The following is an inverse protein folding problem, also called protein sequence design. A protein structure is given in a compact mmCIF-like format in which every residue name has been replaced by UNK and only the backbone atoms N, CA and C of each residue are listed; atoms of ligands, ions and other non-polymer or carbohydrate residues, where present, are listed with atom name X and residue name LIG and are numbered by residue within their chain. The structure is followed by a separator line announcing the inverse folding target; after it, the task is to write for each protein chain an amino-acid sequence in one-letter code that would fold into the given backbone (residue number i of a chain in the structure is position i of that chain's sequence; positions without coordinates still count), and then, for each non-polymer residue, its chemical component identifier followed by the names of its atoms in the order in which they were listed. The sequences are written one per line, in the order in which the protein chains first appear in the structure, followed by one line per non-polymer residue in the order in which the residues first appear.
data_IF_149090228981
#
_entry.id   IF_149090228981
#
_cell.length_a   1.000
_cell.length_b   1.000
_cell.length_c   1.000
_cell.angle_alpha   90.00
_cell.angle_beta   90.00
_cell.angle_gamma   90.00
#
_symmetry.space_group_name_H-M   'P 1'
#
loop_
_entity.id
_entity.type
_entity.pdbx_description
1 polymer ?
#
# COMPACT_ATOMS: atom_id res chain seq x y z
N UNK A 1 -11.09 11.63 23.83
CA UNK A 1 -10.87 11.78 22.61
C UNK A 1 -11.09 13.11 22.04
N UNK A 2 -12.15 13.84 22.60
CA UNK A 2 -12.16 15.04 22.24
C UNK A 2 -11.68 16.30 22.69
N UNK A 3 -11.23 16.31 24.03
CA UNK A 3 -9.71 17.56 24.04
C UNK A 3 -8.68 17.31 23.35
N UNK A 4 -8.55 16.05 22.82
CA UNK A 4 -7.33 16.41 21.62
C UNK A 4 -7.30 17.25 20.34
N UNK A 5 -8.93 17.24 20.18
CA UNK A 5 -9.31 18.20 19.39
C UNK A 5 -9.61 19.46 19.10
N UNK A 6 -9.12 19.83 20.15
CA UNK A 6 -8.92 21.47 20.54
C UNK A 6 -7.60 21.55 20.43
N UNK A 7 -7.03 20.49 21.02
CA UNK A 7 -4.94 20.23 21.56
C UNK A 7 -4.08 20.38 19.52
N UNK A 8 -4.35 21.37 19.04
CA UNK A 8 -3.50 21.76 17.41
C UNK A 8 -2.88 23.47 18.04
N UNK A 9 -2.10 24.09 17.08
CA UNK A 9 -1.69 25.22 16.50
C UNK A 9 -1.75 25.58 15.49
N UNK A 10 -1.21 24.56 14.40
CA UNK A 10 -1.47 24.95 12.93
C UNK A 10 -2.54 24.20 11.98
N UNK A 11 -3.03 24.90 10.96
CA UNK A 11 -4.29 24.54 10.39
C UNK A 11 -3.73 24.39 8.89
N UNK A 12 -3.67 23.88 8.47
CA UNK A 12 -3.73 24.00 6.61
C UNK A 12 -4.61 23.62 5.63
N UNK A 13 -5.25 24.16 4.88
CA UNK A 13 -6.11 23.31 3.73
C UNK A 13 -5.05 23.00 2.58
N UNK A 14 -6.04 21.83 2.02
CA UNK A 14 -5.36 20.78 0.83
C UNK A 14 -6.79 20.23 0.10
N UNK A 15 -6.56 19.85 -1.08
CA UNK A 15 -7.43 19.55 -2.24
C UNK A 15 -7.17 17.77 -2.12
N UNK A 16 -7.74 17.25 -2.26
CA UNK A 16 -7.36 15.41 -1.86
C UNK A 16 -8.42 14.67 -2.32
N UNK A 17 -8.46 14.10 -3.83
CA UNK A 17 -9.09 13.01 -4.52
C UNK A 17 -10.44 14.22 -4.96
N UNK A 18 -10.07 15.35 -5.29
CA UNK A 18 -11.30 16.55 -5.80
C UNK A 18 -12.07 16.92 -4.38
N UNK A 19 -12.16 16.32 -3.54
CA UNK A 19 -12.69 17.17 -1.91
C UNK A 19 -11.82 17.98 -1.24
N UNK A 20 -12.35 19.07 -0.82
CA UNK A 20 -11.69 19.96 0.05
C UNK A 20 -11.60 19.92 1.66
N UNK A 21 -10.33 20.06 2.23
CA UNK A 21 -10.34 19.27 3.54
C UNK A 21 -9.20 21.03 3.94
N UNK A 22 -10.24 20.84 5.44
CA UNK A 22 -9.05 21.62 6.69
C UNK A 22 -8.56 20.57 6.98
N UNK A 23 -7.15 20.73 7.73
CA UNK A 23 -6.22 19.44 8.26
C UNK A 23 -5.23 20.81 9.53
N UNK A 24 -5.61 19.75 9.85
CA UNK A 24 -4.82 20.27 11.86
C UNK A 24 -3.35 19.64 12.24
N UNK A 25 -2.67 19.92 12.66
CA UNK A 25 -1.38 19.70 12.88
C UNK A 25 -1.77 18.38 14.16
N UNK A 26 -2.63 17.83 14.59
CA UNK A 26 -3.14 17.26 15.40
C UNK A 26 -3.15 15.72 15.14
N UNK A 27 -3.42 16.02 13.35
CA UNK A 27 -3.72 14.60 12.25
C UNK A 27 -5.32 14.41 12.08
N UNK A 28 -6.32 15.65 12.80
CA UNK A 28 -7.46 15.85 12.36
C UNK A 28 -7.74 17.13 11.41
N UNK A 29 -9.19 16.08 10.62
CA UNK A 29 -9.68 16.74 9.55
C UNK A 29 -10.70 17.57 9.30
N UNK A 30 -11.01 18.46 8.78
CA UNK A 30 -12.77 18.66 8.86
C UNK A 30 -12.80 18.33 6.98
N UNK A 31 -13.71 17.62 6.59
CA UNK A 31 -13.74 18.20 4.73
C UNK A 31 -15.47 18.75 4.75
N UNK A 32 -15.11 19.87 4.16
CA UNK A 32 -16.21 20.77 3.41
C UNK A 32 -17.02 19.67 2.53
N UNK A 33 -18.52 20.16 2.73
CA UNK A 33 -19.29 19.56 2.23
C UNK A 33 -19.13 20.54 0.51
N UNK A 34 -19.27 19.28 -0.88
CA UNK A 34 -18.84 19.68 -2.50
C UNK A 34 -20.13 20.57 -2.97
N UNK A 35 -19.93 20.95 -3.47
CA UNK A 35 -20.36 22.79 -4.21
C UNK A 35 -21.79 21.74 -4.89
N UNK A 36 -22.88 22.25 -4.70
CA UNK A 36 -23.71 21.34 -5.57
C UNK A 36 -24.34 20.39 -4.82
N UNK A 37 -23.72 19.23 -3.73
CA UNK A 37 -23.68 17.96 -3.48
C UNK A 37 -24.67 18.35 -2.01
N UNK A 38 -25.48 16.96 -1.41
CA UNK A 38 -25.70 16.99 -0.14
C UNK A 38 -24.82 17.00 0.89
N UNK A 39 -25.10 17.66 2.13
CA UNK A 39 -24.11 17.49 3.34
C UNK A 39 -24.32 16.08 3.80
N UNK A 40 -22.98 15.43 3.33
CA UNK A 40 -23.24 14.12 4.24
C UNK A 40 -22.51 14.40 6.08
N UNK A 41 -23.48 13.14 6.80
CA UNK A 41 -23.11 13.28 8.17
C UNK A 41 -21.58 14.07 8.85
N UNK A 42 -20.74 13.34 7.84
CA UNK A 42 -19.25 13.54 8.42
C UNK A 42 -18.68 14.76 7.86
N UNK A 43 -19.73 15.69 7.14
CA UNK A 43 -19.06 16.86 6.13
C UNK A 43 -19.19 18.28 7.55
N UNK A 44 -18.09 19.01 7.28
CA UNK A 44 -18.09 20.34 8.49
C UNK A 44 -17.82 20.23 9.55
N UNK A 45 -17.43 18.95 9.90
CA UNK A 45 -17.06 18.35 11.61
C UNK A 45 -15.62 18.10 11.95
N UNK A 46 -14.91 18.76 12.92
CA UNK A 46 -13.82 18.27 13.20
C UNK A 46 -13.80 16.82 13.40
N UNK A 47 -12.53 15.56 13.10
CA UNK A 47 -12.50 14.21 13.43
C UNK A 47 -11.01 13.79 12.89
N UNK A 48 -10.54 12.80 13.83
CA UNK A 48 -9.48 12.17 13.86
C UNK A 48 -9.99 10.93 12.59
N UNK A 49 -11.40 10.76 12.51
CA UNK A 49 -12.06 9.58 10.97
C UNK A 49 -12.13 8.94 12.16
N UNK A 50 -12.73 7.81 11.71
CA UNK A 50 -12.99 6.15 12.17
C UNK A 50 -12.64 5.64 11.75
N UNK A 51 -11.77 4.51 13.20
CA UNK A 51 -11.31 3.34 12.97
C UNK A 51 -10.97 2.17 12.04
N UNK A 52 -11.04 1.96 10.89
CA UNK A 52 -10.95 0.74 9.85
C UNK A 52 -10.15 -0.46 11.15
N UNK A 53 -10.96 -1.62 11.27
CA UNK A 53 -10.25 -2.95 11.96
C UNK A 53 -9.56 -3.71 11.38
N UNK A 54 -9.64 -3.46 9.91
CA UNK A 54 -9.16 -4.27 9.53
C UNK A 54 -7.65 -4.16 8.46
N UNK A 55 -7.49 -2.26 8.29
CA UNK A 55 -6.40 -2.16 7.95
C UNK A 55 -5.72 -1.31 8.86
N UNK A 56 -6.26 -0.72 10.13
CA UNK A 56 -5.79 -0.24 11.06
C UNK A 56 -5.72 1.05 11.20
N UNK A 57 -6.01 1.58 9.99
CA UNK A 57 -6.15 3.21 9.78
C UNK A 57 -7.38 4.19 10.04
N UNK A 58 -7.09 5.08 9.94
CA UNK A 58 -8.53 6.08 10.25
C UNK A 58 -8.99 6.70 9.17
N UNK A 59 -10.34 6.69 8.83
CA UNK A 59 -10.72 7.19 7.15
C UNK A 59 -11.80 8.29 7.46
N UNK A 60 -11.97 8.75 7.13
CA UNK A 60 -12.97 10.22 6.66
C UNK A 60 -13.91 9.70 5.63
N UNK A 61 -15.52 9.38 5.41
CA UNK A 61 -15.71 8.96 3.84
C UNK A 61 -15.10 8.17 3.63
N UNK A 62 -14.63 6.83 4.06
CA UNK A 62 -13.53 6.29 3.25
C UNK A 62 -12.39 6.07 2.55
N UNK A 63 -11.70 7.96 2.98
CA UNK A 63 -10.41 7.98 2.68
C UNK A 63 -9.52 8.15 3.35
N UNK A 64 -8.47 7.67 3.32
CA UNK A 64 -7.51 7.20 4.01
C UNK A 64 -6.95 8.62 5.18
N UNK A 65 -7.51 9.32 6.64
CA UNK A 65 -6.72 10.68 6.98
C UNK A 65 -5.18 10.77 7.21
N UNK A 66 -4.31 9.83 7.55
CA UNK A 66 -2.87 9.92 6.90
C UNK A 66 -2.94 10.70 5.34
N UNK A 67 -3.01 10.24 4.82
CA UNK A 67 -3.32 10.67 3.04
C UNK A 67 -3.37 12.20 3.14
N UNK A 68 -4.59 12.56 3.13
CA UNK A 68 -4.90 14.06 3.55
C UNK A 68 -3.74 14.65 4.42
N UNK A 69 -3.64 14.04 5.33
CA UNK A 69 -2.66 15.15 6.40
C UNK A 69 -1.44 15.38 5.79
N UNK A 70 -1.04 13.95 5.06
CA UNK A 70 0.32 14.25 4.21
C UNK A 70 0.26 15.21 3.01
N UNK A 71 -0.67 15.59 2.40
CA UNK A 71 -1.17 15.97 1.58
C UNK A 71 -0.99 17.43 1.75
N UNK A 72 -1.47 17.79 2.93
CA UNK A 72 -1.75 19.05 3.11
C UNK A 72 -0.36 19.74 3.96
N UNK A 73 0.46 18.99 4.20
CA UNK A 73 1.54 18.98 5.54
C UNK A 73 3.20 19.16 4.28
N UNK A 74 3.08 18.13 3.58
CA UNK A 74 4.23 17.33 2.58
C UNK A 74 4.27 17.85 1.30
N UNK A 75 2.41 18.36 1.23
CA UNK A 75 2.74 18.05 -0.20
C UNK A 75 1.77 17.14 -1.03
N UNK A 76 1.64 16.67 -2.43
CA UNK A 76 1.94 16.01 -3.23
C UNK A 76 2.86 14.42 -3.20
N UNK A 77 2.99 13.14 -3.35
CA UNK A 77 3.67 12.05 -3.48
C UNK A 77 4.46 13.04 -4.19
N UNK A 78 6.18 12.54 -4.40
CA UNK A 78 7.08 13.32 -5.13
C UNK A 78 6.19 12.03 -6.56
N UNK A 79 6.28 10.40 -6.87
CA UNK A 79 5.73 9.73 -7.45
C UNK A 79 4.63 8.36 -7.09
N UNK A 80 3.93 8.00 -7.84
CA UNK A 80 3.21 7.01 -7.91
C UNK A 80 3.43 5.91 -6.97
N UNK A 81 4.57 5.54 -7.02
CA UNK A 81 4.97 4.54 -5.84
C UNK A 81 5.38 4.60 -4.25
N UNK A 82 5.29 6.42 -4.14
CA UNK A 82 5.63 6.70 -2.86
C UNK A 82 4.19 6.49 -2.10
N UNK A 83 3.91 5.49 -0.99
CA UNK A 83 3.37 5.75 0.05
C UNK A 83 3.78 6.43 1.47
N UNK A 84 2.66 6.62 2.25
CA UNK A 84 2.94 7.32 3.65
C UNK A 84 2.94 6.42 4.38
N UNK A 85 4.74 7.00 5.42
CA UNK A 85 4.93 5.74 5.96
C UNK A 85 4.68 6.89 7.48
N UNK A 86 4.29 5.74 8.76
CA UNK A 86 4.35 6.40 9.78
C UNK A 86 5.70 5.62 10.22
N UNK A 87 6.36 7.36 11.06
CA UNK A 87 7.56 7.08 11.76
C UNK A 87 7.11 5.80 12.40
N UNK A 88 6.20 6.38 13.42
CA UNK A 88 6.53 5.54 14.73
C UNK A 88 5.54 4.26 14.68
N UNK A 89 5.03 3.85 13.69
CA UNK A 89 4.52 2.36 13.25
C UNK A 89 3.36 2.04 14.05
N UNK A 90 2.68 3.49 14.56
CA UNK A 90 1.55 3.59 15.26
C UNK A 90 0.34 4.31 13.85
N UNK A 91 -0.23 3.32 13.04
CA UNK A 91 -1.30 3.85 11.90
C UNK A 91 -2.40 4.72 12.54
N UNK A 92 -2.54 5.17 13.80
CA UNK A 92 -3.50 5.88 14.60
C UNK A 92 -2.80 7.41 14.90
N UNK A 93 -1.41 7.33 14.63
CA UNK A 93 -0.98 8.95 14.97
C UNK A 93 -0.47 9.25 13.78
N UNK A 94 -1.81 10.46 13.14
CA UNK A 94 -1.54 11.14 12.33
C UNK A 94 -0.87 12.27 12.05
N UNK A 95 -0.14 12.71 13.06
CA UNK A 95 0.52 13.78 13.01
C UNK A 95 1.14 14.15 12.06
N UNK A 96 1.88 15.31 11.61
CA UNK A 96 2.42 15.51 10.18
C UNK A 96 4.17 15.30 10.20
N UNK A 97 4.39 15.49 12.00
CA UNK A 97 6.02 15.05 11.97
C UNK A 97 5.90 13.87 12.03
N UNK A 98 5.14 12.93 12.25
CA UNK A 98 4.95 11.47 12.26
C UNK A 98 4.74 10.82 10.79
N UNK A 99 4.29 11.48 9.73
CA UNK A 99 4.08 11.36 8.42
C UNK A 99 5.66 11.45 7.45
N UNK A 100 6.06 10.52 6.58
CA UNK A 100 6.53 10.98 5.29
C UNK A 100 6.37 10.56 4.17
N UNK A 101 6.82 10.72 3.11
CA UNK A 101 6.39 10.38 1.87
C UNK A 101 7.78 9.18 1.28
N UNK A 102 7.32 7.91 1.60
CA UNK A 102 8.66 6.61 1.16
C UNK A 102 8.12 5.76 -0.16
N UNK A 103 8.70 5.55 -1.03
CA UNK A 103 8.73 3.84 -1.05
C UNK A 103 8.72 2.63 -0.64
N UNK A 104 8.08 1.59 -1.01
CA UNK A 104 8.41 0.53 0.22
C UNK A 104 9.71 0.17 0.62
N UNK A 105 10.77 0.50 -0.18
CA UNK A 105 12.04 -0.43 -0.15
C UNK A 105 12.49 0.67 0.73
N UNK A 106 12.34 2.13 0.48
CA UNK A 106 12.76 3.21 1.31
C UNK A 106 12.69 2.83 2.70
N UNK A 107 11.18 2.18 2.86
CA UNK A 107 10.31 2.10 4.54
C UNK A 107 11.09 1.14 5.32
N UNK A 108 11.83 0.09 4.53
CA UNK A 108 12.12 -1.02 4.77
C UNK A 108 13.64 -1.03 5.48
N UNK A 109 14.53 0.20 4.46
CA UNK A 109 15.77 0.48 4.40
C UNK A 109 16.04 1.87 5.25
N UNK A 110 14.90 2.64 5.78
CA UNK A 110 15.25 3.82 6.95
C UNK A 110 14.19 4.13 7.32
N UNK A 111 13.11 2.57 7.92
CA UNK A 111 12.55 2.48 9.06
C UNK A 111 13.12 1.91 9.92
N UNK A 112 14.24 1.98 11.11
CA UNK A 112 14.55 0.76 12.10
C UNK A 112 13.73 0.61 13.22
N UNK A 113 12.54 0.90 13.02
CA UNK A 113 11.45 -0.30 13.74
C UNK A 113 11.20 -1.43 12.87
N UNK A 114 10.92 -0.96 11.25
CA UNK A 114 10.33 -2.07 10.43
C UNK A 114 11.58 -2.95 10.23
N UNK A 115 12.81 -2.53 10.17
CA UNK A 115 13.96 -3.10 9.59
C UNK A 115 14.11 -3.99 10.77
N UNK A 116 14.08 -3.94 12.29
CA UNK A 116 14.55 -4.71 13.24
C UNK A 116 13.09 -5.95 13.16
N UNK A 117 12.27 -5.44 12.70
CA UNK A 117 10.87 -6.58 12.79
C UNK A 117 11.45 -7.40 11.62
N UNK A 118 11.90 -7.04 10.60
CA UNK A 118 12.25 -7.83 9.50
C UNK A 118 13.55 -8.79 9.88
N UNK A 119 14.62 -8.15 10.39
CA UNK A 119 16.09 -8.90 11.26
C UNK A 119 15.57 -9.94 11.93
N UNK A 120 13.95 -9.84 13.02
CA UNK A 120 13.90 -10.59 13.85
C UNK A 120 13.25 -12.18 13.36
N UNK A 121 12.60 -12.03 12.13
CA UNK A 121 12.13 -13.13 11.67
C UNK A 121 12.70 -13.71 10.66
N UNK A 122 13.45 -12.81 9.76
CA UNK A 122 14.21 -13.21 8.77
C UNK A 122 15.58 -13.53 8.89
N UNK A 123 15.87 -13.22 10.43
CA UNK A 123 17.38 -13.15 10.61
C UNK A 123 18.15 -11.64 9.80
N UNK A 124 18.26 -11.41 8.57
CA UNK A 124 18.73 -9.99 8.70
C UNK A 124 17.59 -9.21 7.39
N UNK A 125 18.28 -7.96 7.56
CA UNK A 125 16.96 -7.06 5.86
C UNK A 125 17.44 -7.76 4.64
N UNK A 126 19.08 -8.13 4.63
CA UNK A 126 19.76 -8.86 3.22
C UNK A 126 18.78 -10.08 3.21
N UNK A 127 18.72 -10.99 3.72
CA UNK A 127 18.39 -12.04 3.75
C UNK A 127 16.69 -12.41 3.35
N UNK A 128 16.20 -11.08 4.32
CA UNK A 128 14.51 -10.88 3.42
C UNK A 128 14.72 -10.04 1.95
N UNK A 129 15.65 -9.01 1.36
CA UNK A 129 15.45 -8.92 0.41
C UNK A 129 16.07 -9.82 -0.60
N UNK A 130 16.91 -10.51 -0.63
CA UNK A 130 17.41 -11.55 -1.55
C UNK A 130 16.04 -13.22 -1.81
N UNK A 131 15.32 -13.05 -0.87
CA UNK A 131 14.26 -14.22 -1.03
C UNK A 131 13.24 -13.65 0.06
N UNK A 132 12.39 -12.41 -0.06
CA UNK A 132 11.15 -12.59 0.66
C UNK A 132 10.48 -13.52 0.73
N UNK A 133 9.82 -14.29 -0.16
CA UNK A 133 8.89 -15.25 -0.48
C UNK A 133 9.41 -16.58 0.28
N UNK A 134 10.45 -16.93 0.93
CA UNK A 134 11.14 -17.62 1.68
C UNK A 134 9.97 -17.35 3.53
N UNK A 135 10.12 -16.30 3.29
CA UNK A 135 9.55 -15.89 4.84
C UNK A 135 8.09 -15.70 5.04
N UNK A 136 7.40 -15.19 3.81
CA UNK A 136 5.71 -15.53 3.52
C UNK A 136 5.14 -15.04 4.96
N UNK A 137 5.36 -17.10 5.37
CA UNK A 137 4.54 -17.64 6.67
C UNK A 137 4.87 -17.62 7.72
N UNK A 138 6.27 -16.48 7.90
CA UNK A 138 6.60 -16.43 9.03
C UNK A 138 5.95 -15.05 10.31
N UNK A 139 5.46 -14.28 8.79
CA UNK A 139 5.06 -13.09 9.97
C UNK A 139 4.20 -13.40 10.50
N UNK A 140 4.27 -12.96 11.74
CA UNK A 140 2.67 -12.88 12.23
C UNK A 140 1.57 -11.76 12.10
N UNK A 141 0.02 -12.34 12.07
CA UNK A 141 -0.71 -10.97 12.08
C UNK A 141 -0.98 -10.01 12.24
N UNK A 142 -1.10 -9.01 11.45
CA UNK A 142 -1.08 -7.52 12.19
C UNK A 142 -1.60 -7.34 13.52
N UNK A 143 -1.08 -7.04 14.69
CA UNK A 143 -2.00 -6.53 15.61
C UNK A 143 -1.92 -5.28 16.02
N UNK A 144 -3.42 -4.68 15.39
CA UNK A 144 -3.12 -3.75 15.67
C UNK A 144 -4.29 -2.67 16.77
N UNK A 145 -4.53 -4.03 18.31
CA UNK A 145 -4.81 -3.29 19.41
C UNK A 145 -4.35 -2.29 19.92
N UNK A 146 -2.84 -2.38 19.98
CA UNK A 146 -1.78 -1.01 20.39
C UNK A 146 -2.00 -0.10 20.09
N UNK A 147 -2.63 0.15 18.81
CA UNK A 147 -2.20 1.37 18.07
C UNK A 147 -3.85 2.51 18.46
N UNK A 148 -3.49 3.54 18.96
CA UNK A 148 -4.34 4.66 19.05
C UNK A 148 -4.17 5.85 18.74
N UNK A 149 -4.87 6.87 18.96
CA UNK A 149 -4.72 8.64 18.46
C UNK A 149 -3.95 8.85 19.82
N UNK A 150 -2.83 9.24 20.14
CA UNK A 150 -1.89 10.04 20.85
C UNK A 150 -1.90 11.27 21.09
N UNK A 151 -1.68 11.78 22.61
CA UNK A 151 -0.87 13.11 22.32
C UNK A 151 0.51 13.50 21.73
N UNK A 152 0.74 14.64 21.89
CA UNK A 152 2.21 14.92 21.86
C UNK A 152 2.99 14.43 22.22
N UNK A 153 2.71 14.46 23.63
CA UNK A 153 3.59 14.02 24.16
C UNK A 153 3.61 12.26 24.73
N UNK A 154 2.93 11.57 24.38
CA UNK A 154 2.23 10.17 24.26
C UNK A 154 3.27 9.69 22.65
N UNK A 155 3.34 10.50 21.60
CA UNK A 155 3.93 9.81 20.30
C UNK A 155 5.18 10.21 20.63
N UNK A 156 5.66 11.69 21.43
CA UNK A 156 7.43 11.72 21.51
C UNK A 156 7.90 10.63 22.02
N UNK A 157 7.09 9.76 23.09
CA UNK A 157 7.51 8.91 24.45
C UNK A 157 7.42 7.61 23.69
N UNK A 158 6.56 7.05 23.01
CA UNK A 158 6.13 5.53 22.34
C UNK A 158 7.41 5.84 21.23
N UNK A 159 7.43 7.08 20.29
CA UNK A 159 8.76 6.96 19.15
C UNK A 159 9.75 6.49 20.07
N UNK A 160 10.42 7.02 20.95
CA UNK A 160 11.86 6.87 21.74
C UNK A 160 11.96 5.21 21.91
N UNK A 161 10.43 4.72 22.81
CA UNK A 161 10.81 3.61 23.24
C UNK A 161 11.20 2.44 21.64
N UNK A 162 10.11 2.80 20.87
CA UNK A 162 10.44 1.72 20.01
C UNK A 162 11.30 1.84 19.30
N UNK A 163 12.36 3.19 19.12
CA UNK A 163 13.61 3.17 18.73
C UNK A 163 14.47 2.71 19.27
N UNK A 164 14.57 3.51 20.50
CA UNK A 164 15.63 2.18 21.69
C UNK A 164 15.14 0.84 21.82
N UNK A 165 14.51 0.23 21.23
CA UNK A 165 14.14 -1.06 21.27
C UNK A 165 14.45 -1.53 19.50
N UNK A 166 14.68 -1.03 18.23
CA UNK A 166 14.90 -1.13 17.22
C UNK A 166 16.69 -1.28 17.59
N UNK A 167 17.10 -0.51 17.98
CA UNK A 167 18.44 -0.36 18.30
C UNK A 167 19.07 -1.18 19.21
N UNK A 168 18.32 -2.22 19.85
CA UNK A 168 18.48 -3.25 20.92
C UNK A 168 18.66 -4.30 20.72
N UNK A 169 19.79 -5.14 21.05
CA UNK A 169 19.49 -6.39 20.56
C UNK A 169 18.79 -7.45 21.31
N UNK A 170 17.59 -6.79 22.21
CA UNK A 170 16.62 -7.33 23.21
C UNK A 170 15.57 -8.00 22.48
N UNK A 171 15.14 -8.97 22.28
CA UNK A 171 13.85 -9.87 22.20
C UNK A 171 13.04 -9.55 23.00
N UNK A 172 11.80 -8.83 22.49
CA UNK A 172 10.93 -8.25 23.70
C UNK A 172 10.05 -9.46 24.08
N UNK A 173 10.41 -9.19 25.51
CA UNK A 173 9.74 -10.78 26.44
C UNK A 173 8.68 -9.73 27.30
N UNK A 174 6.99 -10.69 27.46
CA UNK A 174 6.48 -10.03 28.07
C UNK A 174 5.29 -9.24 27.92
N UNK A 175 3.90 -9.57 27.85
CA UNK A 175 3.44 -8.37 28.31
C UNK A 175 2.51 -7.95 26.44
N UNK A 176 1.48 -7.21 26.56
CA UNK A 176 1.02 -6.89 25.11
C UNK A 176 1.69 -5.41 24.60
N UNK A 177 2.27 -5.40 23.33
CA UNK A 177 3.21 -4.01 23.54
C UNK A 177 2.44 -2.70 23.24
N UNK A 178 0.95 -2.84 23.26
CA UNK A 178 0.60 -1.66 23.88
C UNK A 178 0.43 -0.78 25.56
N UNK A 179 0.67 -1.81 26.18
CA UNK A 179 0.98 -2.27 27.61
C UNK A 179 2.19 -1.85 27.68
N UNK A 180 3.48 -2.28 26.87
CA UNK A 180 4.95 -1.69 26.81
C UNK A 180 5.10 -0.18 26.28
N UNK A 181 4.08 -0.22 25.21
CA UNK A 181 3.94 1.24 24.93
C UNK A 181 3.92 2.27 25.26
N UNK A 182 2.42 2.30 26.06
CA UNK A 182 1.95 3.31 26.72
C UNK A 182 1.48 3.10 28.22
N UNK A 183 2.57 2.19 29.01
CA UNK A 183 2.26 1.97 29.73
C UNK A 183 2.12 3.13 31.28
N UNK A 184 0.57 3.37 31.01
CA UNK A 184 -0.12 4.41 31.66
C UNK A 184 0.05 4.52 33.40
N UNK A 185 0.63 3.14 33.77
CA UNK A 185 1.42 3.08 35.43
C UNK A 185 2.04 3.88 35.96
N UNK A 186 3.46 4.46 34.97
CA UNK A 186 4.84 5.39 35.03
C UNK A 186 3.86 6.58 35.14
N UNK A 187 3.01 7.27 33.90
CA UNK A 187 2.36 8.22 34.31
C UNK A 187 1.78 8.72 35.62
N UNK A 188 0.82 8.00 35.97
CA UNK A 188 0.55 8.25 37.41
C UNK A 188 1.25 8.12 38.44
N UNK A 189 2.15 7.71 38.53
CA UNK A 189 3.17 7.14 39.48
C UNK A 189 4.52 8.23 39.29
N UNK A 190 4.77 9.14 37.76
CA UNK A 190 5.56 9.75 38.03
C UNK A 190 4.74 11.48 37.91
N UNK A 191 3.98 11.36 38.27
CA UNK A 191 2.45 12.24 38.19
C UNK A 191 2.61 12.76 40.00
N UNK A 192 2.61 11.81 41.06
CA UNK A 192 2.41 11.65 42.89
C UNK A 192 3.94 11.69 42.71
N UNK A 193 5.17 11.14 41.99
CA UNK A 193 6.42 11.49 42.43
C UNK A 193 6.94 12.87 41.88
N UNK A 194 6.27 13.16 41.70
CA UNK A 194 6.66 15.12 40.81
C UNK A 194 6.66 16.04 41.78
N UNK A 195 5.93 15.77 42.62
CA UNK A 195 5.95 16.99 43.76
C UNK A 195 6.58 17.19 44.75
N UNK A 196 7.39 16.20 44.94
CA UNK A 196 8.50 15.56 46.10
C UNK A 196 9.90 15.90 45.61
N UNK A 197 10.62 15.83 44.44
CA UNK A 197 11.86 16.29 44.38
C UNK A 197 12.07 17.26 43.41
N UNK A 198 12.61 18.37 43.88
CA UNK A 198 13.49 19.74 42.78
C UNK A 198 14.29 19.57 42.53
N UNK A 199 15.37 18.89 43.33
CA UNK A 199 16.69 18.47 42.93
C UNK A 199 17.18 17.65 41.67
N UNK A 200 16.14 16.45 41.30
CA UNK A 200 16.12 15.79 40.18
C UNK A 200 15.75 17.04 38.78
N UNK A 201 14.45 17.30 38.95
CA UNK A 201 14.78 18.21 37.85
C UNK A 201 15.58 19.00 37.53
N UNK A 202 16.39 19.87 38.37
CA UNK A 202 17.70 20.82 37.86
C UNK A 202 18.21 20.09 37.57
N UNK A 203 18.86 18.57 37.50
CA UNK A 203 19.74 18.14 36.72
C UNK A 203 19.81 17.14 35.64
N UNK A 204 18.38 17.36 35.37
CA UNK A 204 17.51 17.15 34.33
C UNK A 204 17.47 18.13 33.30
N UNK A 205 17.52 19.44 33.95
CA UNK A 205 16.90 20.32 32.48
C UNK A 205 18.86 20.71 32.79
N UNK A 206 20.08 21.00 33.24
CA UNK A 206 21.07 21.18 33.13
C UNK A 206 21.88 20.26 31.92
N UNK A 207 21.38 18.57 32.08
CA UNK A 207 21.60 17.50 31.10
C UNK A 207 21.08 17.86 29.56
N UNK A 208 20.16 18.41 29.52
CA UNK A 208 18.73 18.57 28.55
C UNK A 208 19.60 19.57 27.73
N UNK A 209 19.66 20.74 28.46
CA UNK A 209 19.92 21.85 28.18
C UNK A 209 21.90 21.41 27.56
N UNK A 210 22.93 21.24 28.22
CA UNK A 210 24.49 20.40 27.88
C UNK A 210 24.01 19.76 26.69
N UNK A 211 23.32 19.15 26.47
CA UNK A 211 22.58 17.95 24.88
C UNK A 211 21.81 19.31 23.75
N UNK A 212 21.63 20.05 24.11
CA UNK A 212 20.67 21.31 23.48
C UNK A 212 21.72 22.07 22.84
N UNK A 213 22.73 22.59 23.56
CA UNK A 213 24.00 22.61 23.24
C UNK A 213 24.78 22.17 22.20
N UNK A 214 25.22 20.41 22.14
CA UNK A 214 25.70 19.85 21.32
C UNK A 214 25.41 19.59 20.08
N UNK A 215 23.90 20.20 19.76
CA UNK A 215 23.38 19.97 18.64
C UNK A 215 23.00 21.53 17.72
N UNK A 216 24.16 22.57 18.00
CA UNK A 216 24.01 23.28 17.05
C UNK A 216 25.14 23.66 16.01
N UNK A 217 25.55 22.68 15.75
CA UNK A 217 26.61 22.56 14.28
C UNK A 217 25.49 21.72 12.97
N UNK A 218 25.00 22.22 12.44
CA UNK A 218 24.03 21.10 11.52
C UNK A 218 24.75 21.03 10.22
N UNK A 219 26.27 21.26 10.34
CA UNK A 219 27.27 21.39 9.01
C UNK A 219 28.25 19.94 9.15
N UNK A 220 27.94 18.75 9.66
CA UNK A 220 28.78 17.95 9.62
C UNK A 220 28.28 16.24 9.82
N UNK A 221 26.98 16.12 9.02
CA UNK A 221 26.65 14.67 8.82
C UNK A 221 27.65 14.23 7.42
N UNK A 222 28.25 13.17 7.83
CA UNK A 222 29.04 12.28 6.85
C UNK A 222 28.33 11.97 5.40
N UNK A 223 28.83 13.13 4.10
CA UNK A 223 28.47 12.87 2.72
C UNK A 223 29.06 11.17 3.02
N UNK A 224 28.35 10.25 2.57
CA UNK A 224 28.32 9.30 2.00
C UNK A 224 27.97 9.47 0.73
N UNK A 225 29.06 9.41 0.00
CA UNK A 225 29.02 9.94 -1.48
C UNK A 225 28.01 8.30 -1.89
N UNK A 226 27.33 9.15 -2.66
CA UNK A 226 26.25 8.35 -3.87
C UNK A 226 27.18 7.65 -5.37
N UNK A 227 28.31 7.49 -5.54
CA UNK A 227 29.26 7.18 -6.13
C UNK A 227 29.25 5.97 -6.38
N UNK A 228 29.68 4.95 -5.66
CA UNK A 228 29.68 3.51 -5.71
C UNK A 228 28.49 2.37 -5.66
N UNK A 229 27.17 2.95 -6.32
CA UNK A 229 26.53 2.24 -6.68
C UNK A 229 26.43 1.83 -7.93
N UNK A 230 27.43 1.68 -9.26
CA UNK A 230 27.88 1.92 -10.17
C UNK A 230 28.86 0.66 -10.27
N UNK A 231 28.77 -0.71 -9.25
CA UNK A 231 30.08 -1.42 -9.68
C UNK A 231 28.61 -2.84 -10.36
N UNK A 232 28.77 -2.80 -11.31
CA UNK A 232 28.42 -4.21 -11.46
C UNK A 232 28.76 -6.02 -11.81
N UNK A 233 28.82 -6.29 -10.38
CA UNK A 233 29.32 -7.69 -9.67
C UNK A 233 28.77 -7.86 -8.38
N UNK A 234 27.82 -7.36 -8.35
CA UNK A 234 26.75 -7.95 -7.06
C UNK A 234 25.49 -8.08 -7.51
N UNK A 235 25.00 -9.33 -7.96
CA UNK A 235 23.54 -9.81 -8.11
C UNK A 235 22.63 -9.52 -7.08
N UNK A 236 22.20 -8.72 -6.66
CA UNK A 236 21.09 -8.07 -5.80
C UNK A 236 19.58 -8.61 -6.58
N UNK A 237 18.74 -9.33 -5.66
CA UNK A 237 17.35 -9.59 -6.04
C UNK A 237 16.72 -8.53 -6.39
N UNK A 238 16.10 -8.65 -7.57
CA UNK A 238 15.14 -7.56 -7.95
C UNK A 238 14.18 -6.58 -7.28
N UNK A 239 13.51 -5.42 -7.28
CA UNK A 239 12.80 -5.00 -6.49
C UNK A 239 11.33 -5.39 -6.03
N UNK A 240 10.68 -6.12 -6.79
CA UNK A 240 9.30 -6.73 -6.62
C UNK A 240 8.78 -7.66 -5.63
N UNK A 241 9.65 -8.91 -5.38
CA UNK A 241 9.42 -9.58 -4.50
C UNK A 241 9.17 -8.73 -3.25
N UNK A 242 10.06 -8.15 -2.92
CA UNK A 242 10.34 -7.53 -1.32
C UNK A 242 8.95 -6.94 -1.00
N UNK A 243 8.87 -6.27 -1.91
CA UNK A 243 6.89 -5.24 -2.46
C UNK A 243 6.17 -6.06 -1.79
N UNK A 244 5.90 -7.23 -2.78
CA UNK A 244 4.85 -7.91 -2.35
C UNK A 244 4.73 -9.05 -0.95
N UNK A 245 5.99 -9.06 -0.45
CA UNK A 245 5.68 -9.69 0.85
C UNK A 245 5.85 -8.81 2.06
N UNK A 246 6.26 -7.59 1.81
CA UNK A 246 5.81 -6.85 2.81
C UNK A 246 4.97 -6.08 2.57
N UNK A 247 3.75 -6.43 1.50
CA UNK A 247 2.23 -5.95 1.42
C UNK A 247 1.58 -7.11 2.67
N UNK A 248 2.40 -7.91 2.88
CA UNK A 248 1.11 -8.77 4.03
C UNK A 248 1.30 -8.43 5.02
N UNK A 249 2.24 -7.43 5.79
CA UNK A 249 2.64 -6.70 6.67
C UNK A 249 2.19 -5.44 7.05
N UNK A 250 2.83 -4.35 6.09
CA UNK A 250 1.80 -3.44 6.25
C UNK A 250 0.30 -3.94 4.99
N UNK A 251 -0.71 -4.38 5.20
CA UNK A 251 -1.60 -4.58 4.20
C UNK A 251 -2.15 -3.83 2.97
N UNK A 252 -1.23 -3.99 2.35
CA UNK A 252 -1.56 -3.97 0.67
C UNK A 252 -2.47 -5.19 0.21
N UNK A 253 -3.32 -5.89 1.22
CA UNK A 253 -4.29 -6.70 0.50
C UNK A 253 -5.65 -5.32 0.46
N UNK A 254 -5.93 -5.23 -0.58
CA UNK A 254 -6.71 -4.15 -1.42
C UNK A 254 -6.86 -2.83 -1.14
N UNK A 255 -6.45 -2.64 -2.40
CA UNK A 255 -7.39 -1.26 -2.96
C UNK A 255 -9.06 -1.56 -2.96
N UNK A 256 -9.78 -1.96 -1.51
CA UNK A 256 -11.23 -1.43 -1.42
C UNK A 256 -10.98 0.42 -1.03
N UNK A 257 -10.62 0.62 -2.10
CA UNK A 257 -11.19 2.38 -2.06
C UNK A 257 -12.97 2.44 -2.28
N UNK A 258 -13.58 2.12 -1.07
CA UNK A 258 -15.12 2.51 -1.38
C UNK A 258 -14.80 4.16 -1.42
N UNK A 259 -15.68 4.57 -2.90
CA UNK A 259 -15.79 5.84 -3.15
C UNK A 259 -17.26 5.43 -4.19
N UNK A 260 -18.10 5.81 -4.02
CA UNK A 260 -19.45 6.05 -4.47
C UNK A 260 -19.69 5.20 -5.71
N UNK A 261 -20.40 4.30 -6.20
CA UNK A 261 -21.16 3.70 -7.38
C UNK A 261 -20.58 3.81 -8.65
N UNK A 262 -19.51 3.29 -8.48
CA UNK A 262 -18.83 3.35 -9.80
C UNK A 262 -19.23 1.94 -10.47
N UNK A 263 -19.56 1.25 -11.23
CA UNK A 263 -19.47 -0.01 -11.41
C UNK A 263 -18.71 -0.31 -11.70
N UNK A 264 -18.10 -1.68 -11.16
CA UNK A 264 -16.90 -2.67 -11.24
C UNK A 264 -16.65 -3.11 -12.60
N UNK A 265 -17.36 -2.93 -13.54
CA UNK A 265 -17.80 -3.26 -14.92
C UNK A 265 -18.80 -2.06 -15.79
N UNK A 266 -17.20 -1.08 -16.46
CA UNK A 266 -17.87 -0.69 -17.93
C UNK A 266 -18.17 -1.21 -18.97
N UNK A 267 -19.34 -1.03 -19.87
CA UNK A 267 -19.50 -1.47 -21.40
C UNK A 267 -18.35 -1.15 -22.12
N UNK A 268 -17.79 -2.16 -23.05
CA UNK A 268 -16.61 -1.92 -23.54
C UNK A 268 -16.77 -1.10 -25.21
N UNK A 269 -16.20 -1.15 -26.45
CA UNK A 269 -16.57 -0.39 -27.53
C UNK A 269 -17.42 -1.75 -28.13
N UNK A 270 -17.84 -2.77 -27.59
CA UNK A 270 -18.69 -4.01 -28.12
C UNK A 270 -19.99 -4.35 -27.56
N UNK A 271 -20.87 -4.76 -28.59
CA UNK A 271 -22.21 -4.17 -27.79
C UNK A 271 -22.72 -4.58 -26.55
N UNK A 272 -22.21 -6.11 -26.35
CA UNK A 272 -22.50 -7.34 -25.09
C UNK A 272 -21.34 -7.58 -24.30
N UNK A 273 -20.38 -6.69 -24.48
CA UNK A 273 -18.92 -7.03 -23.80
C UNK A 273 -19.02 -6.15 -22.65
N UNK A 274 -18.22 -6.04 -21.63
CA UNK A 274 -17.97 -5.40 -20.25
C UNK A 274 -16.27 -5.66 -20.14
N UNK A 275 -15.72 -4.50 -19.39
CA UNK A 275 -14.41 -4.58 -18.89
C UNK A 275 -14.22 -3.75 -17.97
N UNK A 276 -13.48 -4.94 -16.67
CA UNK A 276 -12.98 -4.23 -15.53
C UNK A 276 -12.24 -3.09 -15.42
N UNK A 277 -13.24 -2.24 -14.65
CA UNK A 277 -12.36 -0.71 -15.59
C UNK A 277 -11.34 -0.50 -13.92
N UNK A 278 -11.34 -1.48 -12.99
CA UNK A 278 -9.84 -1.47 -11.84
C UNK A 278 -8.77 -2.13 -12.37
N UNK A 279 -8.31 -3.35 -13.26
CA UNK A 279 -7.43 -3.86 -13.66
C UNK A 279 -7.64 -3.25 -15.42
N UNK A 280 -8.09 -3.29 -16.08
CA UNK A 280 -8.81 -3.03 -17.78
C UNK A 280 -9.62 -1.29 -17.77
N UNK A 281 -8.38 -0.20 -17.64
CA UNK A 281 -8.45 1.71 -18.25
C UNK A 281 -8.82 1.54 -19.08
N UNK A 282 -8.39 1.27 -20.27
CA UNK A 282 -8.47 1.58 -21.42
C UNK A 282 -9.90 1.15 -22.41
N UNK A 283 -10.48 1.40 -22.86
CA UNK A 283 -11.60 0.92 -23.52
C UNK A 283 -11.29 0.58 -24.96
N UNK A 284 -11.83 -0.52 -24.90
CA UNK A 284 -11.22 -1.85 -26.08
C UNK A 284 -12.31 -2.23 -26.74
N UNK A 285 -12.11 -3.28 -27.86
CA UNK A 285 -13.42 -3.59 -28.86
C UNK A 285 -12.90 -5.24 -28.31
N UNK A 286 -13.55 -6.17 -28.37
CA UNK A 286 -13.22 -7.31 -28.21
C UNK A 286 -13.62 -8.36 -29.65
N UNK A 287 -13.41 -8.48 -31.02
CA UNK A 287 -13.51 -8.42 -31.98
C UNK A 287 -14.27 -9.60 -32.13
N UNK A 288 -13.55 -11.16 -31.35
CA UNK A 288 -14.42 -12.47 -31.68
C UNK A 288 -15.78 -13.04 -30.52
N UNK A 289 -15.78 -11.82 -29.65
CA UNK A 289 -16.94 -11.45 -28.58
C UNK A 289 -18.04 -12.00 -29.54
N UNK A 290 -18.59 -13.48 -29.24
CA UNK A 290 -20.09 -13.83 -30.04
C UNK A 290 -21.16 -12.78 -29.56
N UNK A 291 -21.96 -12.50 -30.69
CA UNK A 291 -22.83 -11.59 -30.45
C UNK A 291 -24.85 -12.16 -30.16
N UNK A 292 -24.50 -13.53 -31.45
CA UNK A 292 -25.74 -14.11 -31.06
C UNK A 292 -26.01 -15.23 -29.85
N UNK A 293 -26.75 -14.95 -29.30
CA UNK A 293 -27.28 -16.12 -28.30
C UNK A 293 -26.75 -17.67 -28.08
N UNK A 294 -26.24 -17.96 -27.40
CA UNK A 294 -25.44 -19.79 -27.19
C UNK A 294 -25.88 -20.17 -25.68
N UNK A 295 -26.42 -21.63 -25.80
CA UNK A 295 -26.54 -22.24 -24.69
C UNK A 295 -25.27 -22.42 -23.96
N UNK A 296 -23.97 -22.04 -24.44
CA UNK A 296 -22.77 -22.21 -23.68
C UNK A 296 -21.95 -21.02 -24.38
N UNK A 297 -22.32 -20.15 -23.72
CA UNK A 297 -21.94 -18.57 -24.15
C UNK A 297 -20.22 -18.59 -24.27
N UNK A 298 -19.09 -18.94 -23.39
CA UNK A 298 -18.08 -19.21 -23.26
C UNK A 298 -17.37 -20.12 -24.13
N UNK A 299 -17.74 -21.67 -24.10
CA UNK A 299 -17.23 -22.40 -25.52
C UNK A 299 -18.01 -21.59 -26.78
N UNK A 300 -18.96 -21.08 -27.01
CA UNK A 300 -19.33 -20.44 -28.25
C UNK A 300 -17.71 -18.84 -28.44
N UNK A 301 -17.57 -18.47 -27.76
CA UNK A 301 -16.48 -17.43 -27.82
C UNK A 301 -14.80 -18.31 -27.87
N UNK A 302 -14.92 -19.18 -27.07
CA UNK A 302 -14.23 -20.10 -27.40
C UNK A 302 -13.91 -20.65 -28.88
N UNK A 303 -14.53 -21.02 -29.56
CA UNK A 303 -14.82 -21.52 -30.86
C UNK A 303 -14.97 -20.25 -31.67
N UNK A 304 -14.94 -18.96 -31.80
CA UNK A 304 -14.37 -17.80 -32.58
C UNK A 304 -13.26 -17.32 -31.78
N UNK A 305 -12.81 -17.84 -31.21
CA UNK A 305 -11.07 -17.25 -31.15
C UNK A 305 -9.85 -18.61 -32.08
N UNK A 306 -9.15 -18.09 -32.74
CA UNK A 306 -7.96 -18.18 -33.15
C UNK A 306 -6.71 -17.88 -32.51
N UNK A 307 -5.55 -18.86 -33.01
CA UNK A 307 -4.36 -18.55 -32.44
C UNK A 307 -4.14 -17.34 -34.07
N UNK A 308 -3.33 -16.00 -32.95
CA UNK A 308 -2.95 -15.03 -34.23
C UNK A 308 -4.35 -14.17 -34.73
N UNK A 309 -5.38 -14.39 -34.30
CA UNK A 309 -6.89 -13.79 -34.60
C UNK A 309 -6.35 -12.69 -33.17
N UNK A 310 -7.21 -11.40 -33.62
CA UNK A 310 -7.07 -10.09 -32.49
C UNK A 310 -8.45 -10.54 -31.17
N UNK A 311 -7.94 -10.57 -30.11
CA UNK A 311 -8.60 -11.12 -29.11
C UNK A 311 -9.33 -9.52 -28.67
N UNK A 312 -8.33 -8.27 -28.55
CA UNK A 312 -8.30 -7.21 -28.03
C UNK A 312 -7.98 -6.06 -28.81
N UNK A 313 -8.81 -4.86 -29.15
CA UNK A 313 -8.03 -3.68 -29.89
C UNK A 313 -8.23 -2.32 -29.38
N UNK A 314 -7.47 -1.22 -29.32
CA UNK A 314 -7.78 -0.03 -28.61
C UNK A 314 -6.91 0.95 -29.39
N UNK A 315 -7.36 2.37 -29.20
CA UNK A 315 -6.57 3.30 -29.80
C UNK A 315 -4.65 2.83 -29.95
N UNK A 316 -4.34 2.13 -29.19
CA UNK A 316 -2.67 2.22 -28.64
C UNK A 316 -1.98 0.41 -29.72
N UNK A 317 -2.64 -0.25 -29.31
CA UNK A 317 -2.39 -1.45 -29.82
C UNK A 317 -3.26 -2.31 -29.78
N UNK A 318 -3.45 -3.67 -30.58
CA UNK A 318 -3.48 -4.60 -30.19
C UNK A 318 -3.56 -5.90 -30.01
N UNK A 319 -4.17 -7.01 -29.19
CA UNK A 319 -3.85 -8.35 -28.36
C UNK A 319 -4.03 -8.95 -29.39
N UNK A 320 -2.80 -9.59 -30.24
CA UNK A 320 -2.96 -10.89 -30.71
C UNK A 320 -3.35 -12.52 -29.75
N UNK A 321 -3.82 -13.09 -29.98
CA UNK A 321 -4.21 -14.26 -29.27
C UNK A 321 -2.80 -15.69 -29.74
N UNK A 322 -2.27 -15.27 -28.39
CA UNK A 322 -0.94 -16.78 -28.44
C UNK A 322 -1.82 -17.92 -27.87
N UNK A 323 -2.43 -18.23 -27.13
CA UNK A 323 -2.95 -19.38 -26.65
C UNK A 323 -4.30 -19.06 -25.55
N UNK A 324 -4.86 -20.19 -25.68
CA UNK A 324 -6.65 -19.93 -24.79
C UNK A 324 -7.17 -21.05 -24.54
N UNK A 325 -7.77 -21.41 -23.14
CA UNK A 325 -8.84 -22.24 -23.00
C UNK A 325 -9.27 -22.09 -22.00
N UNK A 326 -10.52 -22.84 -22.12
CA UNK A 326 -11.74 -22.75 -21.04
C UNK A 326 -11.93 -23.92 -19.65
N UNK A 327 -12.15 -23.45 -18.80
CA UNK A 327 -11.60 -23.97 -17.43
C UNK A 327 -12.67 -25.28 -17.27
N UNK A 328 -12.86 -26.25 -16.57
CA UNK A 328 -13.00 -27.34 -16.50
C UNK A 328 -14.89 -27.11 -16.12
N UNK A 329 -15.34 -26.52 -16.01
CA UNK A 329 -16.54 -26.08 -15.59
C UNK A 329 -17.47 -24.80 -16.31
N UNK A 330 -16.73 -24.86 -17.47
CA UNK A 330 -16.77 -23.86 -18.55
C UNK A 330 -17.27 -22.80 -18.36
N UNK A 331 -17.56 -22.53 -17.61
CA UNK A 331 -17.16 -20.86 -17.26
C UNK A 331 -16.49 -19.66 -17.11
N UNK A 332 -15.21 -19.89 -17.13
CA UNK A 332 -13.85 -18.96 -17.65
C UNK A 332 -13.33 -19.36 -18.80
N UNK A 333 -13.28 -18.75 -19.82
CA UNK A 333 -12.13 -18.12 -20.48
C UNK A 333 -11.31 -17.69 -20.56
N UNK A 334 -9.46 -18.01 -20.38
CA UNK A 334 -8.04 -17.57 -20.43
C UNK A 334 -7.81 -17.63 -21.44
N UNK A 335 -7.33 -16.31 -21.82
CA UNK A 335 -6.55 -15.48 -22.99
C UNK A 335 -5.26 -15.52 -23.14
N UNK A 336 -4.17 -15.97 -23.42
CA UNK A 336 -2.66 -15.37 -23.64
C UNK A 336 -2.86 -15.08 -24.53
N UNK A 337 -2.60 -13.52 -24.94
CA UNK A 337 -2.12 -12.46 -25.76
C UNK A 337 -0.65 -11.84 -26.28
N UNK A 338 -0.59 -11.87 -27.09
CA UNK A 338 0.97 -10.60 -27.32
C UNK A 338 0.59 -9.24 -27.94
N UNK A 339 0.77 -8.52 -27.81
CA UNK A 339 0.55 -7.03 -27.81
C UNK A 339 1.74 -6.73 -30.10
N UNK A 340 0.81 -6.02 -30.84
CA UNK A 340 1.41 -5.87 -31.76
C UNK A 340 1.93 -4.76 -31.86
N UNK A 341 1.93 -3.99 -30.60
CA UNK A 341 3.01 -2.93 -30.62
C UNK A 341 4.61 -2.45 -31.55
N UNK A 342 5.11 -1.06 -31.67
CA UNK A 342 6.71 -1.35 -32.20
C UNK A 342 7.12 -1.07 -30.25
N UNK A 343 7.92 -1.90 -30.07
CA UNK A 343 8.59 -2.44 -28.78
C UNK A 343 8.26 -2.12 -27.62
N UNK A 344 6.71 -2.90 -27.36
CA UNK A 344 6.07 -2.87 -26.14
C UNK A 344 7.15 -3.30 -25.13
N UNK A 345 7.35 -2.87 -24.17
CA UNK A 345 7.94 -3.07 -22.70
C UNK A 345 7.60 -4.34 -22.17
N UNK A 346 5.88 -4.46 -21.90
CA UNK A 346 5.67 -5.63 -21.98
C UNK A 346 4.65 -6.41 -22.92
N UNK A 347 5.09 -7.13 -23.42
CA UNK A 347 4.85 -7.58 -24.98
C UNK A 347 3.44 -8.59 -24.73
N UNK A 348 3.30 -9.17 -23.53
CA UNK A 348 2.48 -10.44 -23.40
C UNK A 348 1.31 -10.05 -22.28
N UNK A 349 0.09 -10.31 -22.65
CA UNK A 349 -0.83 -9.93 -21.97
C UNK A 349 -2.25 -11.10 -21.70
N UNK A 350 -2.46 -11.41 -20.22
CA UNK A 350 -3.39 -12.32 -20.18
C UNK A 350 -4.72 -11.23 -19.80
N UNK A 351 -6.42 -12.49 -20.17
CA UNK A 351 -7.03 -12.18 -20.22
C UNK A 351 -7.98 -13.13 -19.54
N UNK A 352 -8.87 -12.90 -18.53
CA UNK A 352 -9.68 -13.39 -18.55
C UNK A 352 -11.61 -13.46 -18.96
N UNK A 353 -12.59 -13.84 -18.96
CA UNK A 353 -13.80 -14.09 -19.47
C UNK A 353 -14.60 -14.88 -18.91
N UNK A 354 -15.69 -14.42 -18.59
CA UNK A 354 -16.39 -14.88 -17.42
C UNK A 354 -17.93 -14.41 -18.25
N UNK A 355 -18.98 -15.13 -17.90
CA UNK A 355 -20.31 -14.74 -18.75
C UNK A 355 -21.42 -14.74 -17.95
N UNK A 356 -22.09 -13.55 -17.62
CA UNK A 356 -22.96 -13.45 -16.64
C UNK A 356 -24.68 -12.27 -17.28
N UNK A 357 -25.90 -12.56 -16.88
CA UNK A 357 -26.84 -11.78 -17.66
C UNK A 357 -26.64 -11.24 -18.80
N UNK A 358 -26.68 -12.22 -20.10
CA UNK A 358 -26.72 -12.37 -21.19
C UNK A 358 -25.65 -11.38 -21.42
N UNK A 359 -24.12 -11.04 -20.89
CA UNK A 359 -23.00 -10.43 -21.16
C UNK A 359 -21.70 -11.21 -20.68
N UNK A 360 -20.66 -10.58 -21.46
CA UNK A 360 -19.11 -10.85 -21.22
C UNK A 360 -18.36 -10.04 -20.49
N UNK A 361 -17.76 -10.72 -19.57
CA UNK A 361 -16.92 -9.85 -18.37
C UNK A 361 -15.38 -10.12 -18.80
N UNK A 362 -14.86 -9.28 -19.12
CA UNK A 362 -13.40 -9.04 -19.41
C UNK A 362 -12.29 -8.64 -18.49
N UNK A 363 -11.38 -9.42 -17.79
CA UNK A 363 -10.89 -8.84 -16.85
C UNK A 363 -9.57 -9.01 -17.57
N UNK A 364 -8.32 -7.89 -17.03
CA UNK A 364 -7.03 -8.05 -16.78
C UNK A 364 -6.42 -8.84 -15.82
N UNK A 365 -5.57 -9.72 -16.27
CA UNK A 365 -5.00 -10.66 -15.43
C UNK A 365 -3.60 -10.48 -15.15
N UNK A 366 -3.41 -9.28 -15.87
CA UNK A 366 -1.83 -9.00 -16.11
C UNK A 366 -0.64 -8.61 -17.35
N UNK A 367 0.43 -8.22 -17.30
CA UNK A 367 0.82 -7.84 -18.15
C UNK A 367 2.32 -8.17 -18.14
N UNK A 368 3.29 -8.59 -19.25
CA UNK A 368 4.12 -9.29 -18.74
C UNK A 368 5.08 -9.38 -19.45
N UNK A 369 6.76 -9.02 -19.28
CA UNK A 369 7.79 -8.77 -20.07
C UNK A 369 8.09 -9.74 -21.08
N UNK A 370 8.13 -11.29 -20.31
CA UNK A 370 8.41 -12.53 -21.14
C UNK A 370 7.11 -13.18 -21.51
N UNK A 371 7.73 -14.15 -22.70
CA UNK A 371 6.08 -15.34 -22.51
C UNK A 371 6.56 -16.16 -21.23
N UNK A 372 7.43 -16.54 -21.34
CA UNK A 372 7.37 -18.26 -20.04
C UNK A 372 7.07 -17.25 -18.64
N UNK A 373 6.72 -15.86 -18.62
CA UNK A 373 5.63 -15.39 -17.37
C UNK A 373 4.65 -15.53 -17.48
N UNK A 374 4.20 -15.51 -18.91
CA UNK A 374 2.78 -15.20 -18.81
C UNK A 374 2.11 -16.27 -19.13
N UNK A 375 3.18 -17.24 -19.36
CA UNK A 375 2.79 -18.86 -19.59
C UNK A 375 2.51 -19.42 -18.14
N UNK A 376 3.59 -18.96 -17.24
CA UNK A 376 3.49 -19.08 -15.85
C UNK A 376 2.01 -18.82 -15.33
N UNK A 377 1.72 -17.85 -15.24
CA UNK A 377 0.86 -17.20 -14.69
C UNK A 377 -0.72 -18.25 -15.74
N UNK A 378 -0.42 -18.54 -16.69
CA UNK A 378 -1.49 -19.09 -17.53
C UNK A 378 -2.11 -20.23 -16.92
N UNK A 379 -0.79 -20.71 -16.72
CA UNK A 379 -0.76 -22.21 -16.09
C UNK A 379 -1.37 -22.30 -14.44
N UNK A 380 -1.22 -21.17 -13.60
CA UNK A 380 -1.62 -21.31 -12.37
C UNK A 380 -3.05 -21.33 -12.56
N UNK A 381 -3.57 -20.21 -13.23
CA UNK A 381 -5.10 -19.67 -13.30
C UNK A 381 -5.49 -20.99 -13.54
N UNK A 382 -5.13 -22.19 -14.07
CA UNK A 382 -5.82 -23.48 -14.62
C UNK A 382 -5.67 -24.59 -13.00
N UNK A 383 -5.09 -23.97 -12.18
CA UNK A 383 -4.85 -24.86 -10.84
C UNK A 383 -3.79 -25.58 -11.14
N UNK A 384 -3.06 -25.63 -12.46
CA UNK A 384 -1.80 -26.78 -12.87
C UNK A 384 -0.48 -26.19 -12.12
N UNK A 385 0.15 -27.10 -11.61
CA UNK A 385 1.50 -26.69 -11.28
C UNK A 385 2.67 -26.33 -12.62
N UNK A 386 3.47 -25.30 -12.16
CA UNK A 386 3.85 -24.77 -13.24
C UNK A 386 5.45 -25.39 -12.90
N UNK A 387 5.94 -25.71 -14.07
CA UNK A 387 7.56 -26.69 -13.97
C UNK A 387 8.66 -26.01 -14.72
N UNK A 388 8.30 -24.46 -15.80
CA UNK A 388 9.13 -24.07 -16.95
C UNK A 388 10.47 -22.76 -15.85
N UNK A 389 10.18 -23.06 -14.48
CA UNK A 389 11.21 -22.24 -14.20
C UNK A 389 10.87 -21.06 -14.03
N UNK A 390 12.10 -19.95 -13.70
CA UNK A 390 11.81 -18.49 -13.36
C UNK A 390 11.52 -17.76 -14.87
N UNK A 391 11.03 -16.32 -14.60
CA UNK A 391 10.73 -15.87 -15.68
C UNK A 391 11.47 -13.70 -15.21
N UNK A 392 11.49 -13.19 -16.16
CA UNK A 392 11.47 -12.16 -15.73
C UNK A 392 10.77 -11.14 -14.55
N UNK A 393 9.46 -11.58 -14.96
CA UNK A 393 8.12 -11.59 -14.35
C UNK A 393 8.48 -11.67 -12.98
N UNK A 394 8.86 -13.09 -12.58
CA UNK A 394 8.87 -13.11 -11.51
C UNK A 394 9.57 -12.31 -10.34
N UNK A 395 10.26 -11.13 -10.84
CA UNK A 395 11.55 -10.50 -10.30
C UNK A 395 11.03 -9.06 -10.90
N UNK A 396 9.67 -8.54 -11.40
CA UNK A 396 9.28 -7.52 -11.93
C UNK A 396 8.00 -6.65 -10.90
#
# INVERSE_FOLDING_TARGET
MEYLLENFKVTQECYYKNEKYSVRDNGSVLRYTPIDKHIRPTDNKWTFGKLNKETGYLEIASVRVHRIVATAFHGDPPTKEHVVDHIDTNKQNNRPENLRWLTRLENILLNPITAKRIEIICGSVEAFLENPSRFRDRFPEPNYKWMCTVSIEEARISKEKLLAWANSDKIVQGGSIGEWIYNRSVSLRSLQASENDNNLKKSLNSEITQIGQSFKNEDELPKISLENLNNPSTKYATNSDAESIFSQNTHLSSIHEYNEDEALYKKSLTSNAFQNIQNWKTLSQFPCCPREYYENPIIAYSDNLNIGSIFSNNQYTSFIVENFIVSEDEKTLWVLCKSDAQNPIKPYFLAEVNFEDNAFFHDNCGSFFEKNGAEKQFTILQGLEWTGGDSIDDYC
#
